data_IF_432573867129
#
_entry.id   IF_432573867129
#
_cell.length_a   1.000
_cell.length_b   1.000
_cell.length_c   1.000
_cell.angle_alpha   90.00
_cell.angle_beta   90.00
_cell.angle_gamma   90.00
#
_symmetry.space_group_name_H-M   'P 1'
#
loop_
_entity.id
_entity.type
_entity.pdbx_description
1 polymer ?
#
# COMPACT_ATOMS: atom_id res chain seq x y z
N UNK A 1 -14.25 12.04 9.10
CA UNK A 1 -13.79 13.21 8.47
C UNK A 1 -13.54 13.42 7.32
N UNK A 2 -13.68 13.37 6.29
CA UNK A 2 -13.58 13.34 4.53
C UNK A 2 -12.67 14.49 3.97
N UNK A 3 -10.97 14.04 3.60
CA UNK A 3 -9.97 14.77 3.79
C UNK A 3 -10.11 15.39 1.99
N UNK A 4 -10.65 14.44 1.29
CA UNK A 4 -11.13 14.81 0.08
C UNK A 4 -12.01 15.83 -0.49
N UNK A 5 -12.63 15.61 0.02
CA UNK A 5 -14.15 16.76 0.42
C UNK A 5 -13.95 18.22 0.91
N UNK A 6 -12.27 18.08 1.40
CA UNK A 6 -11.77 19.57 2.49
C UNK A 6 -11.05 20.11 1.28
N UNK A 7 -10.15 18.90 0.78
CA UNK A 7 -9.51 19.51 -0.21
C UNK A 7 -10.20 19.85 -1.32
N UNK A 8 -11.04 19.14 -1.90
CA UNK A 8 -11.75 20.40 -3.27
C UNK A 8 -12.48 21.59 -2.60
N UNK A 9 -13.26 21.80 -1.74
CA UNK A 9 -13.60 23.06 -1.09
C UNK A 9 -11.98 24.31 -0.84
N UNK A 10 -11.05 23.72 -0.88
CA UNK A 10 -9.79 24.66 -0.55
C UNK A 10 -9.54 24.97 -2.58
N UNK A 11 -9.41 23.73 -2.68
CA UNK A 11 -9.05 24.17 -4.34
C UNK A 11 -9.65 24.92 -4.87
N UNK A 12 -11.20 25.38 -4.72
CA UNK A 12 -11.99 26.21 -5.44
C UNK A 12 -11.42 27.16 -5.87
N UNK A 13 -10.42 28.12 -4.42
CA UNK A 13 -10.00 29.20 -4.18
C UNK A 13 -8.38 28.89 -4.69
N UNK A 14 -8.03 28.01 -5.59
CA UNK A 14 -6.46 28.10 -6.11
C UNK A 14 -6.72 28.89 -7.16
N UNK A 15 -6.02 29.74 -7.38
CA UNK A 15 -6.01 30.01 -9.81
C UNK A 15 -5.49 28.87 -10.23
N UNK A 16 -6.77 27.55 -10.74
CA UNK A 16 -6.51 27.08 -11.37
C UNK A 16 -6.44 27.03 -13.10
N UNK A 17 -5.76 26.95 -13.53
CA UNK A 17 -5.36 26.87 -15.41
C UNK A 17 -5.36 25.57 -15.57
N UNK A 18 -6.53 24.72 -14.76
CA UNK A 18 -6.09 23.46 -15.76
C UNK A 18 -7.13 22.39 -14.92
N UNK A 19 -7.83 21.30 -15.32
CA UNK A 19 -8.83 20.30 -14.53
C UNK A 19 -8.04 19.08 -13.94
N UNK A 20 -6.68 19.24 -13.79
CA UNK A 20 -6.08 18.19 -12.90
C UNK A 20 -6.65 18.22 -11.49
N UNK A 21 -6.43 17.06 -10.87
CA UNK A 21 -7.33 16.95 -9.53
C UNK A 21 -6.00 18.09 -8.21
N UNK A 22 -5.07 17.42 -8.36
CA UNK A 22 -4.16 18.19 -7.55
C UNK A 22 -3.32 18.96 -7.91
N UNK A 23 -3.36 20.16 -7.15
CA UNK A 23 -2.46 21.79 -7.99
C UNK A 23 -1.52 21.93 -6.49
N UNK A 24 -0.38 22.86 -7.35
CA UNK A 24 0.22 23.69 -6.17
C UNK A 24 -0.25 24.72 -5.99
N UNK A 25 0.23 25.80 -4.72
CA UNK A 25 -0.46 26.83 -4.31
C UNK A 25 -0.49 27.79 -5.83
N UNK A 26 0.12 28.10 -6.70
CA UNK A 26 0.36 28.55 -8.03
C UNK A 26 -0.29 28.57 -9.19
N UNK A 27 -1.45 27.05 -9.01
CA UNK A 27 -2.32 26.64 -9.80
C UNK A 27 -2.06 25.69 -10.89
N UNK A 28 -0.87 25.47 -10.39
CA UNK A 28 0.12 24.32 -11.61
C UNK A 28 -0.37 22.97 -11.37
N UNK A 29 -0.64 22.21 -11.77
CA UNK A 29 -0.71 21.06 -11.73
C UNK A 29 0.40 20.36 -10.64
N UNK A 30 0.51 19.86 -9.50
CA UNK A 30 1.54 18.52 -9.09
C UNK A 30 2.02 17.71 -9.67
N UNK A 31 3.71 17.83 -9.69
CA UNK A 31 4.51 16.82 -10.34
C UNK A 31 5.14 16.20 -9.03
N UNK A 32 5.45 14.65 -10.02
CA UNK A 32 6.02 13.66 -9.28
C UNK A 32 7.38 13.91 -8.15
N UNK A 33 7.72 15.03 -8.50
CA UNK A 33 8.73 15.99 -7.78
C UNK A 33 8.35 16.74 -6.18
N UNK A 34 7.18 17.51 -6.89
CA UNK A 34 6.27 17.72 -5.60
C UNK A 34 5.73 16.65 -4.86
N UNK A 35 5.13 16.03 -5.05
CA UNK A 35 4.49 14.68 -4.50
C UNK A 35 5.59 14.16 -3.48
N UNK A 36 6.61 14.03 -3.94
CA UNK A 36 7.70 13.24 -3.38
C UNK A 36 8.20 14.11 -2.59
N UNK A 37 8.23 15.68 -2.27
CA UNK A 37 8.58 16.44 -1.68
C UNK A 37 7.68 16.44 -0.34
N UNK A 38 6.69 16.72 -0.46
CA UNK A 38 5.44 16.52 0.51
C UNK A 38 5.44 14.97 1.95
N UNK A 39 5.92 14.27 0.13
CA UNK A 39 5.91 13.06 1.29
C UNK A 39 7.05 13.20 2.40
N UNK A 40 8.05 13.30 1.91
CA UNK A 40 9.12 13.71 2.71
C UNK A 40 9.53 14.60 3.97
N UNK A 41 8.64 15.96 3.03
CA UNK A 41 8.03 16.60 4.65
C UNK A 41 7.40 16.12 5.74
N UNK A 42 6.48 15.22 5.37
CA UNK A 42 5.57 14.70 6.50
C UNK A 42 6.37 13.37 7.54
N UNK A 43 7.35 12.32 6.31
CA UNK A 43 8.04 11.66 7.20
C UNK A 43 9.29 12.36 7.86
N UNK A 44 9.74 13.40 7.94
CA UNK A 44 10.63 14.16 8.36
C UNK A 44 9.85 15.05 9.78
N UNK A 45 8.63 15.38 9.26
CA UNK A 45 7.79 15.83 10.87
C UNK A 45 7.61 14.58 11.61
N UNK A 46 7.04 13.14 11.01
CA UNK A 46 6.34 12.06 11.74
C UNK A 46 7.55 11.48 12.31
N UNK A 47 8.96 11.26 11.84
CA UNK A 47 9.70 10.18 11.99
C UNK A 47 11.48 10.81 12.50
N UNK A 48 11.62 11.87 12.09
CA UNK A 48 12.66 13.19 12.20
C UNK A 48 13.88 12.86 10.75
N UNK A 49 13.30 11.54 9.82
CA UNK A 49 14.19 11.29 8.74
C UNK A 49 13.13 11.08 7.76
N UNK A 50 13.97 11.20 6.32
CA UNK A 50 12.87 10.85 5.66
C UNK A 50 13.01 9.07 5.39
N UNK A 51 11.93 8.11 5.51
CA UNK A 51 12.36 6.90 5.75
C UNK A 51 11.20 6.22 4.54
N UNK A 52 9.94 6.68 4.28
CA UNK A 52 9.01 6.55 3.14
C UNK A 52 8.72 6.76 2.05
N UNK A 53 8.42 6.22 0.65
CA UNK A 53 8.51 6.64 -0.54
C UNK A 53 6.89 6.27 -1.10
N UNK A 54 6.61 7.37 -2.08
CA UNK A 54 5.26 6.94 -2.64
C UNK A 54 5.16 5.61 -3.06
N UNK A 55 6.49 5.03 -3.66
CA UNK A 55 6.26 3.23 -3.93
C UNK A 55 6.22 2.47 -2.68
N UNK A 56 6.97 2.76 -1.58
CA UNK A 56 6.76 2.16 -0.27
C UNK A 56 5.48 2.44 0.16
N UNK A 57 4.39 3.48 0.34
CA UNK A 57 3.26 3.58 0.26
C UNK A 57 2.44 2.59 -0.29
N UNK A 58 2.61 2.58 -1.64
CA UNK A 58 1.88 1.57 -2.55
C UNK A 58 2.16 0.01 -2.17
N UNK A 59 4.06 -0.19 -1.77
CA UNK A 59 3.74 -1.57 -1.36
C UNK A 59 2.86 -1.99 -0.09
N UNK A 60 3.02 -1.10 0.71
CA UNK A 60 2.07 -1.08 2.34
C UNK A 60 0.53 -1.30 1.71
N UNK A 61 0.25 -0.52 0.73
CA UNK A 61 -1.24 -0.77 0.29
C UNK A 61 -1.74 -2.19 -0.41
N UNK A 62 -0.88 -2.75 -1.22
CA UNK A 62 -0.87 -3.97 -1.84
C UNK A 62 -0.76 -5.13 -0.50
N UNK A 63 0.03 -5.63 0.11
CA UNK A 63 0.49 -6.43 0.73
C UNK A 63 -0.98 -6.09 2.09
N UNK A 64 -1.23 -5.07 2.18
CA UNK A 64 -2.50 -4.93 3.36
C UNK A 64 -3.53 -5.55 2.26
N UNK A 65 -3.76 -5.43 1.45
CA UNK A 65 -4.71 -5.85 0.71
C UNK A 65 -4.95 -7.06 0.29
N UNK A 66 -3.95 -7.70 0.13
CA UNK A 66 -3.50 -9.12 -0.06
C UNK A 66 -3.88 -10.00 1.69
N UNK A 67 -3.35 -9.07 2.51
CA UNK A 67 -3.60 -10.44 3.62
C UNK A 67 -5.00 -9.94 4.35
N UNK A 68 -5.84 -9.06 3.69
CA UNK A 68 -7.52 -8.87 3.93
C UNK A 68 -7.81 -10.27 2.83
N UNK A 69 -7.56 -10.87 2.01
CA UNK A 69 -8.00 -11.84 1.10
C UNK A 69 -8.74 -11.26 -0.02
N UNK A 70 -8.36 -9.96 -0.30
CA UNK A 70 -8.71 -9.34 -1.73
C UNK A 70 -7.94 -10.49 -2.73
N UNK A 71 -9.16 -10.33 -3.81
CA UNK A 71 -8.43 -10.69 -5.18
C UNK A 71 -7.46 -9.86 -5.91
N UNK A 72 -6.72 -10.87 -5.81
CA UNK A 72 -5.24 -10.19 -6.31
C UNK A 72 -5.68 -9.76 -7.70
N UNK A 73 -6.17 -10.09 -8.79
CA UNK A 73 -6.86 -9.31 -10.17
C UNK A 73 -7.25 -7.73 -9.67
N UNK A 74 -8.08 -7.64 -8.90
CA UNK A 74 -8.50 -6.30 -8.09
C UNK A 74 -7.17 -5.58 -7.66
N UNK A 75 -6.54 -5.87 -6.66
CA UNK A 75 -5.63 -5.29 -6.41
C UNK A 75 -4.39 -4.87 -7.08
N UNK A 76 -4.26 -5.74 -7.78
CA UNK A 76 -3.46 -5.32 -9.18
C UNK A 76 -3.79 -4.44 -10.54
N UNK A 77 -4.94 -4.21 -10.22
CA UNK A 77 -5.44 -3.35 -11.24
C UNK A 77 -5.74 -1.81 -10.02
N UNK A 78 -6.13 -1.65 -9.12
CA UNK A 78 -6.05 -0.65 -8.19
C UNK A 78 -5.24 -0.19 -7.71
N UNK A 79 -3.81 -1.42 -8.08
CA UNK A 79 -2.05 -0.75 -8.16
C UNK A 79 -1.86 -0.42 -9.03
N UNK A 80 -2.31 0.05 -10.07
CA UNK A 80 -2.03 0.46 -11.61
C UNK A 80 -0.84 -0.44 -12.02
N UNK A 81 -0.70 -1.61 -11.68
CA UNK A 81 0.23 -2.27 -12.53
C UNK A 81 0.22 -2.89 -13.95
N UNK A 82 1.43 -2.29 -14.77
CA UNK A 82 1.22 -2.66 -15.96
C UNK A 82 1.28 -4.29 -16.39
N UNK A 83 1.79 -5.32 -15.50
CA UNK A 83 1.97 -6.77 -15.39
C UNK A 83 2.17 -7.04 -13.76
N UNK A 84 0.85 -8.02 -14.07
CA UNK A 84 0.37 -9.07 -12.34
C UNK A 84 1.69 -9.55 -11.95
N UNK A 85 3.06 -10.08 -12.45
CA UNK A 85 4.29 -10.30 -11.93
C UNK A 85 4.27 -9.86 -10.78
N UNK A 86 3.75 -8.33 -11.07
CA UNK A 86 5.04 -6.97 -9.81
C UNK A 86 3.71 -7.49 -8.75
N UNK A 87 2.21 -7.74 -8.92
CA UNK A 87 1.65 -7.93 -7.70
C UNK A 87 1.72 -9.39 -7.10
N UNK A 88 2.02 -10.59 -7.80
CA UNK A 88 1.88 -11.55 -7.16
C UNK A 88 3.64 -11.96 -6.39
N UNK A 89 4.67 -11.13 -6.61
CA UNK A 89 5.80 -11.31 -5.55
C UNK A 89 5.29 -10.54 -4.14
N UNK A 90 4.35 -9.87 -4.01
CA UNK A 90 3.58 -9.38 -2.27
C UNK A 90 2.51 -10.64 -2.34
N UNK A 91 1.63 -11.78 -2.86
CA UNK A 91 0.87 -12.35 -2.68
C UNK A 91 1.88 -13.61 -2.10
N UNK A 92 2.74 -14.24 -3.12
CA UNK A 92 3.83 -15.24 -2.49
C UNK A 92 4.10 -15.38 -0.99
N UNK A 93 5.08 -14.00 -0.86
CA UNK A 93 4.83 -13.44 0.50
C UNK A 93 4.39 -13.41 1.72
N UNK A 94 2.62 -13.33 1.16
CA UNK A 94 2.10 -13.57 2.46
C UNK A 94 1.61 -14.93 2.35
N UNK A 95 1.70 -15.72 1.37
CA UNK A 95 1.20 -17.41 1.51
C UNK A 95 2.71 -17.89 2.49
N UNK A 96 4.13 -17.44 2.16
CA UNK A 96 4.81 -17.67 3.02
C UNK A 96 4.38 -17.36 4.18
N UNK A 97 4.68 -16.67 4.97
CA UNK A 97 4.29 -15.80 5.86
C UNK A 97 3.01 -16.38 6.28
N UNK A 98 1.92 -17.01 5.86
CA UNK A 98 1.05 -17.70 6.44
C UNK A 98 1.48 -18.83 6.87
N UNK A 99 2.23 -19.65 5.80
CA UNK A 99 2.62 -21.40 6.20
C UNK A 99 3.26 -21.44 7.28
N UNK A 100 4.11 -20.50 7.25
CA UNK A 100 5.53 -20.21 8.29
C UNK A 100 4.58 -20.55 9.62
N UNK A 101 3.38 -19.70 9.59
CA UNK A 101 2.91 -19.34 10.88
C UNK A 101 1.74 -20.86 11.62
N UNK A 102 1.31 -21.41 10.22
CA UNK A 102 0.65 -22.46 10.51
C UNK A 102 1.18 -23.89 10.32
N UNK A 103 2.19 -24.09 9.86
CA UNK A 103 3.07 -25.50 9.77
C UNK A 103 3.03 -25.68 10.97
N UNK A 104 3.51 -24.68 11.99
CA UNK A 104 3.66 -25.91 13.97
C UNK A 104 2.37 -26.14 14.20
N UNK A 105 1.47 -25.91 13.49
CA UNK A 105 0.12 -26.21 14.19
C UNK A 105 -0.22 -26.99 13.56
N UNK A 106 0.45 -27.40 12.12
CA UNK A 106 -0.65 -28.76 11.66
C UNK A 106 -1.30 -29.84 12.12
N UNK A 107 -2.88 -30.20 12.17
CA UNK A 107 -3.45 -30.90 12.70
C UNK A 107 -2.70 -32.61 12.36
N UNK A 108 -1.99 -32.60 11.53
CA UNK A 108 -1.15 -33.91 10.75
C UNK A 108 -0.12 -34.12 11.70
N UNK A 109 0.53 -33.24 11.81
CA UNK A 109 1.92 -33.21 12.69
C UNK A 109 1.61 -33.87 14.22
N UNK A 110 0.64 -33.79 15.06
CA UNK A 110 0.00 -33.59 16.30
C UNK A 110 -0.48 -35.53 16.20
N UNK A 111 -0.26 -36.01 15.00
CA UNK A 111 -0.52 -36.81 14.50
C UNK A 111 0.32 -38.17 14.79
N UNK A 112 1.27 -37.65 13.88
CA UNK A 112 2.08 -38.85 14.04
C UNK A 112 3.58 -39.02 15.61
N UNK A 113 3.13 -37.48 16.37
CA UNK A 113 3.24 -38.11 17.80
C UNK A 113 2.57 -38.92 18.53
N UNK A 114 1.90 -38.99 18.30
CA UNK A 114 0.80 -39.92 18.91
C UNK A 114 1.03 -41.53 18.57
N UNK A 115 1.38 -41.73 17.74
CA UNK A 115 1.62 -43.02 17.42
C UNK A 115 3.44 -43.56 17.43
N UNK A 116 3.93 -42.45 17.62
CA UNK A 116 5.29 -43.12 18.23
C UNK A 116 5.36 -43.52 19.74
N UNK A 117 4.36 -42.91 20.35
CA UNK A 117 4.11 -42.96 21.69
C UNK A 117 3.85 -44.61 22.53
N UNK A 118 3.14 -44.99 21.57
CA UNK A 118 2.43 -46.77 21.94
C UNK A 118 3.31 -47.53 21.90
#
# INVERSE_FOLDING_TARGET
>A
MNQVVKYLEYRKNLPAMTDHLFLLETGEPMNTKAIGAQINMYNKKAFGEARFSAKSLRHTFITNALNDRNDIHQVDQTAGHKHLVSTLHYFYRSIETLLENTLPYNPVEGIVQINESQ
#
